data_IF_907874720443
#
_entry.id   IF_907874720443
#
_cell.length_a   1.000
_cell.length_b   1.000
_cell.length_c   1.000
_cell.angle_alpha   90.00
_cell.angle_beta   90.00
_cell.angle_gamma   90.00
#
_symmetry.space_group_name_H-M   'P 1'
#
loop_
_entity.id
_entity.type
_entity.pdbx_description
1 polymer ?
#
# COMPACT_ATOMS: atom_id res chain seq x y z
N UNK A 1 -48.22 -69.05 -2.46
CA UNK A 1 -47.17 -68.27 -2.07
C UNK A 1 -45.31 -67.58 -2.93
N UNK A 2 -46.00 -66.45 -2.51
CA UNK A 2 -45.41 -66.11 -4.10
C UNK A 2 -44.51 -65.02 -3.28
N UNK A 3 -42.91 -64.84 -3.44
CA UNK A 3 -41.59 -64.31 -2.67
C UNK A 3 -41.41 -63.02 -4.21
N UNK A 4 -41.85 -61.89 -3.39
CA UNK A 4 -41.33 -60.23 -3.99
C UNK A 4 -39.80 -60.30 -3.59
N UNK A 5 -39.48 -60.38 -4.86
CA UNK A 5 -38.17 -59.84 -5.13
C UNK A 5 -38.33 -58.48 -5.50
N UNK A 6 -37.39 -57.57 -4.34
CA UNK A 6 -36.97 -56.48 -4.36
C UNK A 6 -35.88 -55.95 -5.28
N UNK A 7 -36.34 -55.31 -6.70
CA UNK A 7 -34.79 -54.79 -7.49
C UNK A 7 -34.32 -53.52 -6.58
N UNK A 8 -32.96 -53.58 -6.08
CA UNK A 8 -31.84 -52.44 -5.49
C UNK A 8 -32.09 -51.25 -6.73
N UNK A 9 -31.36 -49.82 -6.26
CA UNK A 9 -31.84 -48.89 -6.81
C UNK A 9 -30.62 -48.84 -7.49
N UNK A 10 -30.19 -48.68 -8.90
CA UNK A 10 -29.57 -48.71 -9.54
C UNK A 10 -28.49 -47.28 -9.04
N UNK A 11 -27.16 -47.41 -9.55
CA UNK A 11 -26.22 -46.32 -9.25
C UNK A 11 -26.01 -45.14 -9.87
N UNK A 12 -26.93 -43.83 -10.02
CA UNK A 12 -26.52 -43.71 -10.94
C UNK A 12 -25.44 -42.59 -11.40
N UNK A 13 -24.55 -43.15 -12.55
CA UNK A 13 -23.31 -42.43 -12.75
C UNK A 13 -23.24 -41.02 -12.40
N UNK A 14 -22.46 -40.21 -12.40
CA UNK A 14 -22.16 -39.05 -12.83
C UNK A 14 -22.18 -38.70 -13.70
N UNK A 15 -23.17 -38.11 -14.61
CA UNK A 15 -23.00 -37.88 -15.91
C UNK A 15 -21.87 -36.52 -16.06
N UNK A 16 -20.83 -36.43 -16.78
CA UNK A 16 -19.76 -35.47 -17.04
C UNK A 16 -20.78 -34.30 -17.46
N UNK A 17 -20.71 -33.53 -16.34
CA UNK A 17 -21.10 -32.20 -16.79
C UNK A 17 -20.04 -31.34 -17.50
N UNK A 18 -20.37 -31.18 -19.07
CA UNK A 18 -19.97 -30.35 -19.82
C UNK A 18 -19.58 -28.79 -19.31
N UNK A 19 -18.22 -28.63 -19.42
CA UNK A 19 -17.98 -27.45 -19.35
C UNK A 19 -18.96 -26.28 -19.58
N UNK A 20 -19.93 -25.79 -18.55
CA UNK A 20 -20.57 -24.59 -18.63
C UNK A 20 -19.93 -23.52 -19.41
N UNK A 21 -20.08 -23.26 -20.66
CA UNK A 21 -19.45 -21.59 -21.65
C UNK A 21 -19.40 -20.74 -20.57
N UNK A 22 -18.67 -20.24 -20.90
CA UNK A 22 -18.70 -18.89 -19.36
C UNK A 22 -19.67 -18.20 -20.11
N UNK A 23 -20.41 -17.56 -18.91
CA UNK A 23 -21.77 -16.28 -19.10
C UNK A 23 -21.05 -15.49 -19.53
N UNK A 24 -21.37 -14.93 -20.49
CA UNK A 24 -21.48 -13.76 -21.27
C UNK A 24 -21.33 -12.60 -19.77
N UNK A 25 -20.14 -11.47 -20.20
CA UNK A 25 -19.81 -10.94 -19.03
C UNK A 25 -20.91 -9.40 -19.46
N UNK A 26 -22.11 -9.73 -18.92
CA UNK A 26 -22.86 -8.51 -19.09
C UNK A 26 -22.91 -7.45 -18.43
N UNK A 27 -22.03 -5.86 -18.81
CA UNK A 27 -21.92 -5.08 -18.16
C UNK A 27 -23.33 -4.57 -16.84
N UNK A 28 -22.03 -4.36 -15.75
CA UNK A 28 -22.74 -4.23 -14.20
C UNK A 28 -23.40 -2.70 -14.44
N UNK A 29 -24.56 -2.93 -13.96
CA UNK A 29 -25.49 -2.24 -13.97
C UNK A 29 -25.07 -0.41 -13.56
N UNK A 30 -23.82 -0.57 -12.81
CA UNK A 30 -23.12 0.58 -12.25
C UNK A 30 -22.18 1.06 -13.38
N UNK A 31 -21.37 0.22 -14.19
CA UNK A 31 -21.11 0.94 -14.89
C UNK A 31 -21.90 1.41 -15.98
N UNK A 32 -22.81 1.55 -16.53
CA UNK A 32 -23.62 2.14 -17.09
C UNK A 32 -23.99 3.43 -16.79
N UNK A 33 -24.29 3.60 -15.07
CA UNK A 33 -24.81 4.25 -14.64
C UNK A 33 -23.61 5.52 -14.60
N UNK A 34 -22.30 5.31 -14.02
CA UNK A 34 -21.21 5.77 -14.20
C UNK A 34 -20.86 7.04 -15.47
N UNK A 35 -20.71 5.50 -16.78
CA UNK A 35 -20.69 6.05 -18.10
C UNK A 35 -21.93 7.23 -18.25
N UNK A 36 -22.80 6.69 -18.26
CA UNK A 36 -24.05 7.86 -18.46
C UNK A 36 -23.74 9.35 -18.01
N UNK A 37 -23.26 9.32 -16.61
CA UNK A 37 -22.72 10.61 -16.26
C UNK A 37 -22.18 11.21 -16.89
N UNK A 38 -20.71 10.92 -16.96
CA UNK A 38 -19.89 11.55 -17.65
C UNK A 38 -20.04 11.83 -18.88
N UNK A 39 -20.76 11.32 -19.83
CA UNK A 39 -21.33 10.90 -21.11
C UNK A 39 -21.95 12.74 -21.10
N UNK A 40 -23.16 12.86 -20.45
CA UNK A 40 -23.41 13.88 -19.76
C UNK A 40 -22.94 15.29 -19.47
N UNK A 41 -21.71 14.59 -18.51
CA UNK A 41 -21.12 16.12 -18.20
C UNK A 41 -19.97 16.41 -19.30
N UNK A 42 -19.49 15.64 -20.29
CA UNK A 42 -19.25 15.81 -21.15
C UNK A 42 -19.82 16.46 -22.10
N UNK A 43 -21.01 16.18 -22.45
CA UNK A 43 -21.89 16.75 -23.75
C UNK A 43 -22.32 18.29 -22.34
N UNK A 44 -22.86 17.90 -21.87
CA UNK A 44 -23.27 19.51 -21.05
C UNK A 44 -22.31 20.75 -21.47
N UNK A 45 -20.80 19.95 -20.93
CA UNK A 45 -19.35 21.07 -21.22
C UNK A 45 -19.46 21.77 -22.49
N UNK A 46 -19.22 20.27 -23.71
CA UNK A 46 -19.15 20.79 -25.09
C UNK A 46 -20.09 21.35 -25.42
N UNK A 47 -21.57 21.53 -25.09
CA UNK A 47 -22.57 22.84 -25.57
C UNK A 47 -22.01 24.00 -24.89
N UNK A 48 -22.10 24.07 -23.47
CA UNK A 48 -21.89 25.45 -23.17
C UNK A 48 -20.89 26.13 -23.75
N UNK A 49 -19.13 25.07 -23.98
CA UNK A 49 -18.18 25.86 -25.09
C UNK A 49 -19.02 26.22 -26.23
N UNK A 50 -19.39 25.42 -27.20
CA UNK A 50 -19.79 25.80 -28.47
C UNK A 50 -21.03 27.15 -28.43
N UNK A 51 -21.56 26.81 -27.25
CA UNK A 51 -22.66 28.20 -27.60
C UNK A 51 -21.84 29.38 -27.00
N UNK A 52 -20.70 29.66 -26.05
CA UNK A 52 -19.94 30.45 -25.62
C UNK A 52 -18.80 30.87 -26.65
N UNK A 53 -17.94 30.34 -27.44
CA UNK A 53 -17.43 30.01 -28.41
C UNK A 53 -18.26 30.86 -29.90
N UNK A 54 -19.64 30.44 -30.16
CA UNK A 54 -20.54 31.02 -31.11
C UNK A 54 -21.20 32.39 -30.32
N UNK A 55 -20.97 32.68 -29.30
CA UNK A 55 -21.47 33.65 -28.91
C UNK A 55 -20.15 34.92 -29.06
N UNK A 56 -19.18 34.53 -28.63
CA UNK A 56 -17.49 35.11 -29.23
C UNK A 56 -18.02 35.40 -30.59
N UNK A 57 -18.01 34.70 -31.60
CA UNK A 57 -17.84 34.94 -32.82
C UNK A 57 -19.05 35.95 -33.57
N UNK A 58 -20.29 35.63 -32.83
CA UNK A 58 -21.58 36.41 -32.96
C UNK A 58 -20.73 38.31 -32.36
N UNK A 59 -20.34 38.17 -31.54
CA UNK A 59 -19.93 39.27 -31.10
C UNK A 59 -18.61 40.32 -31.63
N UNK A 60 -17.81 39.54 -32.33
CA UNK A 60 -17.03 39.47 -33.06
C UNK A 60 -17.08 40.22 -34.44
N UNK A 61 -18.25 39.45 -35.07
CA UNK A 61 -18.90 39.80 -36.73
C UNK A 61 -19.46 41.22 -36.21
N UNK A 62 -20.09 41.54 -35.24
CA UNK A 62 -20.87 42.45 -34.84
C UNK A 62 -19.76 43.81 -34.76
N UNK A 63 -18.85 43.80 -34.15
CA UNK A 63 -17.79 44.57 -33.68
C UNK A 63 -17.16 45.09 -35.42
N UNK A 64 -16.86 43.70 -36.08
CA UNK A 64 -16.39 44.10 -37.27
C UNK A 64 -17.39 44.72 -38.31
N UNK A 65 -18.14 44.55 -38.53
CA UNK A 65 -19.28 45.12 -39.49
C UNK A 65 -19.61 46.75 -39.00
N UNK A 66 -19.63 47.04 -37.78
CA UNK A 66 -19.55 48.40 -37.21
C UNK A 66 -18.29 49.26 -37.11
N UNK A 67 -16.79 48.36 -37.12
CA UNK A 67 -15.68 49.23 -37.42
C UNK A 67 -15.92 49.87 -38.89
N UNK A 68 -16.63 49.17 -40.17
CA UNK A 68 -16.87 49.59 -41.47
C UNK A 68 -17.36 50.32 -42.29
N UNK A 69 -18.56 50.60 -41.20
CA UNK A 69 -19.50 51.77 -41.22
C UNK A 69 -19.21 53.11 -40.78
N UNK A 70 -17.72 53.04 -39.86
CA UNK A 70 -17.19 54.56 -39.94
C UNK A 70 -18.11 54.91 -38.49
N UNK A 71 -18.62 54.15 -38.07
CA UNK A 71 -18.66 53.90 -36.08
C UNK A 71 -17.85 53.56 -35.38
N UNK A 72 -16.92 52.22 -35.60
CA UNK A 72 -16.79 51.49 -35.05
C UNK A 72 -15.40 51.53 -34.18
N UNK A 73 -15.13 51.13 -32.96
CA UNK A 73 -13.52 50.74 -32.20
C UNK A 73 -12.21 50.73 -33.51
N UNK A 74 -11.54 51.41 -32.50
CA UNK A 74 -10.41 50.96 -33.35
C UNK A 74 -9.77 50.01 -33.55
N UNK A 75 -9.29 49.23 -34.70
CA UNK A 75 -8.96 48.25 -35.24
C UNK A 75 -8.15 47.32 -33.94
N UNK A 76 -7.27 47.89 -32.89
CA UNK A 76 -6.43 47.58 -31.69
C UNK A 76 -7.28 47.07 -31.09
N UNK A 77 -8.19 47.99 -30.20
CA UNK A 77 -9.60 48.02 -29.53
C UNK A 77 -10.05 46.26 -29.46
N UNK A 78 -10.08 45.88 -31.33
CA UNK A 78 -11.03 44.97 -30.99
C UNK A 78 -9.90 43.84 -31.43
N UNK A 79 -8.94 43.81 -31.03
CA UNK A 79 -7.90 42.35 -31.08
C UNK A 79 -7.81 42.26 -29.65
N UNK A 80 -7.73 42.89 -28.94
CA UNK A 80 -7.44 43.38 -27.39
C UNK A 80 -8.75 43.11 -26.24
N UNK A 81 -9.89 42.76 -27.20
CA UNK A 81 -11.29 42.06 -26.63
C UNK A 81 -11.53 41.25 -26.87
N UNK A 82 -11.27 40.77 -28.16
CA UNK A 82 -11.26 39.39 -28.59
C UNK A 82 -10.07 38.04 -27.48
N UNK A 83 -8.79 39.16 -27.39
CA UNK A 83 -7.95 37.81 -26.90
C UNK A 83 -8.35 37.57 -25.27
N UNK A 84 -9.45 38.85 -24.41
CA UNK A 84 -9.32 39.13 -23.04
C UNK A 84 -10.18 38.27 -23.35
N UNK A 85 -11.39 38.07 -23.99
CA UNK A 85 -12.55 36.93 -24.29
C UNK A 85 -12.38 36.04 -23.83
N UNK A 86 -11.30 35.30 -25.13
CA UNK A 86 -10.66 34.19 -25.23
C UNK A 86 -10.02 33.74 -23.48
N UNK A 87 -9.19 34.65 -23.31
CA UNK A 87 -8.40 34.65 -22.08
C UNK A 87 -9.15 34.00 -21.19
N UNK A 88 -10.73 34.59 -21.03
CA UNK A 88 -11.77 34.63 -20.10
C UNK A 88 -12.38 33.45 -19.81
N UNK A 89 -12.63 32.66 -21.41
CA UNK A 89 -13.15 31.45 -21.72
C UNK A 89 -12.09 30.50 -21.30
N UNK A 90 -11.15 30.58 -21.28
CA UNK A 90 -9.77 29.28 -21.02
C UNK A 90 -9.69 29.23 -20.12
N UNK A 91 -9.59 29.84 -19.01
CA UNK A 91 -9.34 30.15 -17.59
C UNK A 91 -10.55 29.82 -17.06
N UNK A 92 -12.20 30.11 -17.14
CA UNK A 92 -13.15 29.17 -16.77
C UNK A 92 -13.41 28.00 -16.99
N UNK A 93 -12.83 27.53 -18.23
CA UNK A 93 -13.19 26.48 -18.70
C UNK A 93 -11.42 25.62 -17.74
N UNK A 94 -10.57 26.38 -17.65
CA UNK A 94 -9.68 25.38 -16.85
C UNK A 94 -10.27 25.28 -15.29
N UNK A 95 -10.37 26.50 -15.16
CA UNK A 95 -11.05 26.47 -13.30
C UNK A 95 -12.30 24.98 -13.05
N UNK A 96 -12.87 25.23 -13.98
CA UNK A 96 -14.06 24.38 -13.87
C UNK A 96 -13.57 22.36 -13.85
N UNK A 97 -12.14 22.40 -14.82
CA UNK A 97 -11.65 21.16 -14.76
C UNK A 97 -10.62 21.18 -13.58
N UNK A 98 -9.97 22.04 -12.90
CA UNK A 98 -9.01 21.87 -11.87
C UNK A 98 -10.19 21.23 -10.54
N UNK A 99 -11.36 22.28 -10.73
CA UNK A 99 -12.91 21.81 -9.44
C UNK A 99 -13.05 20.34 -9.61
N UNK A 100 -13.17 19.87 -11.08
CA UNK A 100 -13.40 18.36 -10.90
C UNK A 100 -12.14 18.08 -10.41
N UNK A 101 -11.16 18.17 -10.83
CA UNK A 101 -9.96 17.07 -10.30
C UNK A 101 -10.12 17.32 -9.20
N UNK A 102 -9.85 18.34 -8.15
CA UNK A 102 -10.08 18.68 -6.70
C UNK A 102 -10.97 17.78 -6.12
N UNK A 103 -12.37 17.59 -6.48
CA UNK A 103 -13.10 16.45 -5.91
C UNK A 103 -12.81 15.38 -6.38
N UNK A 104 -11.95 14.79 -7.28
CA UNK A 104 -11.68 13.53 -7.58
C UNK A 104 -10.59 13.19 -6.62
N UNK A 105 -9.52 14.38 -6.45
CA UNK A 105 -8.39 14.01 -5.08
C UNK A 105 -9.01 14.09 -4.12
N UNK A 106 -10.01 14.67 -3.69
CA UNK A 106 -10.53 14.84 -2.20
C UNK A 106 -10.83 13.16 -2.09
N UNK A 107 -11.63 12.65 -3.13
CA UNK A 107 -12.22 11.57 -3.11
C UNK A 107 -11.17 10.34 -2.79
N UNK A 108 -9.84 10.66 -3.73
CA UNK A 108 -9.14 9.53 -3.53
C UNK A 108 -8.34 9.86 -2.02
N UNK A 109 -7.90 11.03 -1.34
CA UNK A 109 -7.23 10.75 0.35
C UNK A 109 -8.42 10.45 0.85
N UNK A 110 -9.54 10.51 1.02
CA UNK A 110 -10.76 9.72 1.46
C UNK A 110 -10.31 8.22 1.42
N UNK A 111 -10.17 7.38 0.60
CA UNK A 111 -9.83 6.08 0.26
C UNK A 111 -8.55 5.71 0.65
N UNK A 112 -7.31 6.77 0.83
CA UNK A 112 -6.22 6.63 1.03
C UNK A 112 -6.47 6.53 3.13
N UNK A 113 -6.96 7.50 3.90
CA UNK A 113 -7.39 7.45 5.22
C UNK A 113 -7.81 6.16 5.24
N UNK A 114 -9.01 5.79 4.64
CA UNK A 114 -9.87 4.28 4.81
C UNK A 114 -8.94 3.53 5.09
N UNK A 115 -8.21 3.11 4.23
CA UNK A 115 -7.36 2.22 3.71
C UNK A 115 -6.46 2.11 5.00
N UNK A 116 -5.55 3.29 5.20
CA UNK A 116 -4.76 3.13 6.16
C UNK A 116 -5.25 3.08 7.84
N UNK A 117 -6.40 3.64 7.86
CA UNK A 117 -7.20 3.04 9.36
C UNK A 117 -7.82 1.93 9.11
N UNK A 118 -8.20 1.14 7.91
CA UNK A 118 -8.60 -0.42 8.17
C UNK A 118 -7.44 -1.19 7.86
N UNK A 119 -6.13 -1.49 7.53
CA UNK A 119 -5.35 -1.95 7.02
C UNK A 119 -4.08 -2.04 8.03
N UNK A 120 -3.87 -0.46 7.47
CA UNK A 120 -2.32 -0.57 8.03
C UNK A 120 -2.50 0.13 9.58
N UNK A 121 -3.48 0.40 10.26
CA UNK A 121 -3.65 0.84 11.51
C UNK A 121 -3.86 -0.69 12.23
N UNK A 122 -4.00 -1.17 11.93
CA UNK A 122 -4.18 -2.96 12.73
C UNK A 122 -2.65 -3.62 12.67
N UNK A 123 -2.26 -3.02 11.56
CA UNK A 123 -0.74 -3.83 11.42
C UNK A 123 0.52 -3.32 12.49
N UNK A 124 0.26 -2.56 12.97
CA UNK A 124 1.19 -1.65 13.67
C UNK A 124 0.71 -2.03 15.27
N UNK A 125 -0.69 -1.87 15.31
CA UNK A 125 -1.12 -2.92 17.01
C UNK A 125 -0.86 -4.22 16.95
N UNK A 126 -1.03 -5.07 15.75
CA UNK A 126 -0.35 -6.34 15.90
C UNK A 126 0.99 -6.57 16.04
N UNK A 127 2.10 -5.72 15.44
CA UNK A 127 3.67 -5.03 15.30
C UNK A 127 3.92 -4.79 16.82
N UNK A 128 2.94 -4.14 17.84
CA UNK A 128 3.12 -3.38 18.84
C UNK A 128 2.90 -4.74 20.02
N UNK A 129 2.04 -5.58 19.58
CA UNK A 129 1.44 -6.64 20.61
C UNK A 129 2.40 -7.91 20.33
N UNK A 130 3.12 -7.87 18.63
CA UNK A 130 4.38 -9.10 18.72
C UNK A 130 5.85 -8.35 19.14
N UNK A 131 6.09 -7.25 19.31
CA UNK A 131 7.33 -6.60 19.92
C UNK A 131 7.25 -7.26 21.75
N UNK A 132 6.15 -6.40 22.17
CA UNK A 132 5.61 -7.22 23.56
C UNK A 132 5.49 -8.43 23.96
N UNK A 133 5.29 -9.59 23.24
CA UNK A 133 5.09 -10.77 23.34
C UNK A 133 6.84 -11.24 23.22
N UNK A 134 7.92 -10.78 21.83
CA UNK A 134 9.05 -11.32 21.62
C UNK A 134 9.78 -10.65 22.82
N UNK A 135 9.41 -9.44 23.38
CA UNK A 135 10.42 -8.96 24.59
C UNK A 135 9.97 -10.22 26.13
N UNK A 136 8.80 -10.05 26.26
CA UNK A 136 8.44 -11.10 27.18
C UNK A 136 9.14 -12.54 26.56
N UNK A 137 8.85 -13.21 25.55
CA UNK A 137 9.62 -14.28 25.70
C UNK A 137 11.32 -14.71 26.14
N UNK A 138 11.85 -13.03 25.05
CA UNK A 138 13.19 -12.87 25.73
C UNK A 138 13.17 -12.85 27.30
N UNK A 139 12.84 -12.16 27.59
CA UNK A 139 12.66 -11.61 29.06
C UNK A 139 12.44 -13.46 30.01
N UNK A 140 11.45 -14.21 29.92
CA UNK A 140 11.56 -15.46 30.27
C UNK A 140 12.49 -16.57 29.66
N UNK A 141 12.84 -16.94 29.30
CA UNK A 141 14.34 -17.35 28.36
C UNK A 141 15.45 -17.00 29.51
N UNK A 142 15.61 -15.47 29.21
CA UNK A 142 16.86 -14.83 29.98
C UNK A 142 16.93 -15.57 31.36
N UNK A 143 15.85 -15.42 31.59
CA UNK A 143 15.33 -15.22 33.56
C UNK A 143 15.51 -16.72 33.87
N UNK A 144 14.56 -17.62 33.34
CA UNK A 144 14.12 -18.72 33.72
C UNK A 144 15.46 -20.22 33.43
N UNK A 145 15.75 -19.62 31.72
CA UNK A 145 16.77 -20.70 30.77
C UNK A 145 17.88 -20.40 31.27
N UNK A 146 18.38 -19.31 30.46
CA UNK A 146 20.03 -18.46 29.78
C UNK A 146 20.41 -18.18 31.28
N UNK A 147 19.82 -17.62 32.51
CA UNK A 147 20.55 -17.27 33.55
C UNK A 147 21.18 -18.42 34.18
N UNK A 148 20.05 -19.13 34.59
CA UNK A 148 20.67 -20.98 35.25
C UNK A 148 21.70 -21.16 34.68
N UNK A 149 21.23 -21.94 33.24
CA UNK A 149 22.77 -22.31 32.59
C UNK A 149 23.89 -21.71 32.39
N UNK A 150 24.07 -20.49 32.41
CA UNK A 150 25.06 -19.51 32.54
C UNK A 150 25.86 -19.80 33.85
N UNK A 151 24.83 -19.41 35.38
CA UNK A 151 25.82 -19.95 36.41
C UNK A 151 25.96 -20.98 36.61
N UNK A 152 25.42 -22.47 36.19
CA UNK A 152 25.89 -23.97 36.66
C UNK A 152 27.41 -23.58 35.72
N UNK A 153 27.45 -23.26 34.20
CA UNK A 153 28.49 -23.45 33.60
C UNK A 153 29.67 -22.84 34.77
N UNK A 154 29.54 -21.39 35.11
CA UNK A 154 30.35 -20.23 35.95
C UNK A 154 30.99 -21.18 37.22
N UNK A 155 29.88 -22.29 37.85
CA UNK A 155 30.61 -22.92 38.59
C UNK A 155 31.35 -24.13 38.45
N UNK A 156 31.17 -24.84 37.60
CA UNK A 156 31.79 -25.71 36.61
C UNK A 156 33.27 -25.34 36.16
N UNK A 157 33.07 -24.17 35.49
CA UNK A 157 34.60 -23.87 35.18
C UNK A 157 35.17 -23.22 36.48
N UNK A 158 34.94 -22.20 37.38
CA UNK A 158 35.35 -22.21 38.41
C UNK A 158 35.60 -22.95 39.61
N UNK A 159 35.19 -24.33 40.00
CA UNK A 159 35.76 -25.22 40.39
C UNK A 159 36.65 -25.85 39.78
N UNK A 160 36.53 -26.10 38.22
CA UNK A 160 37.78 -26.58 37.44
C UNK A 160 39.23 -25.95 37.48
N UNK A 161 39.39 -24.96 37.31
CA UNK A 161 39.96 -23.84 37.45
C UNK A 161 40.69 -23.93 38.76
N UNK A 162 40.10 -24.05 40.09
CA UNK A 162 40.54 -24.69 41.49
C UNK A 162 41.58 -25.77 41.68
N UNK A 163 41.06 -27.09 40.96
CA UNK A 163 41.12 -28.04 41.09
C UNK A 163 42.92 -27.75 40.31
N UNK A 164 42.69 -27.19 38.82
CA UNK A 164 43.95 -26.86 38.08
C UNK A 164 45.20 -26.02 38.84
N UNK A 165 44.55 -25.35 39.41
CA UNK A 165 45.56 -24.09 40.50
C UNK A 165 46.03 -24.75 41.27
N UNK A 166 45.49 -26.23 42.31
CA UNK A 166 46.13 -26.46 43.44
C UNK A 166 47.14 -27.75 42.88
N UNK A 167 46.59 -28.50 41.66
CA UNK A 167 47.15 -29.51 41.15
C UNK A 167 48.56 -29.12 40.43
N UNK A 168 48.40 -28.34 39.85
CA UNK A 168 49.88 -27.08 39.51
C UNK A 168 51.13 -26.94 40.56
N UNK A 169 50.15 -26.11 41.56
CA UNK A 169 51.25 -25.91 42.42
C UNK A 169 51.94 -27.25 43.09
N UNK A 170 51.38 -28.39 43.57
CA UNK A 170 51.98 -29.67 43.10
C UNK A 170 53.05 -30.28 42.38
N UNK A 171 53.00 -29.41 41.25
CA UNK A 171 54.40 -29.31 40.28
C UNK A 171 55.46 -29.07 40.26
N UNK A 172 55.12 -27.55 40.82
CA UNK A 172 56.63 -26.49 41.40
C UNK A 172 57.20 -27.32 41.83
N UNK A 173 56.57 -28.11 43.10
CA UNK A 173 58.49 -28.64 43.90
C UNK A 173 58.84 -29.81 43.27
N UNK A 174 58.34 -30.36 42.64
CA UNK A 174 59.02 -31.45 41.81
C UNK A 174 60.38 -31.07 40.28
N UNK A 175 60.35 -29.34 40.19
CA UNK A 175 61.10 -28.84 39.32
C UNK A 175 62.02 -28.34 40.23
N UNK A 176 61.96 -27.91 41.48
CA UNK A 176 63.17 -27.39 42.50
C UNK A 176 63.86 -28.09 42.59
N UNK A 177 63.69 -29.06 43.18
CA UNK A 177 64.87 -30.68 43.67
C UNK A 177 65.48 -31.02 42.67
N UNK A 178 64.95 -31.27 41.42
CA UNK A 178 65.54 -31.41 39.89
C UNK A 178 66.57 -30.12 39.61
N UNK A 179 66.59 -28.94 39.91
CA UNK A 179 67.66 -28.14 39.37
C UNK A 179 68.59 -27.63 40.10
N UNK A 180 68.45 -28.13 41.69
CA UNK A 180 69.76 -28.30 42.52
C UNK A 180 70.49 -29.11 42.30
N UNK A 181 70.18 -30.52 41.28
CA UNK A 181 70.74 -31.74 41.24
C UNK A 181 71.70 -31.38 40.22
N UNK A 182 71.61 -30.12 39.24
CA UNK A 182 72.81 -30.28 38.54
C UNK A 182 73.50 -29.10 38.79
N UNK A 183 73.22 -28.01 39.54
CA UNK A 183 74.42 -26.99 40.38
C UNK A 183 74.92 -27.90 41.52
N UNK A 184 75.27 -28.58 41.96
CA UNK A 184 76.32 -29.29 42.68
C UNK A 184 77.29 -30.32 41.95
N UNK A 185 76.92 -29.99 40.93
CA UNK A 185 78.11 -31.10 39.49
C UNK A 185 78.71 -30.00 38.43
N UNK A 186 79.64 -28.98 39.18
CA UNK A 186 80.52 -28.34 38.10
C UNK A 186 81.56 -28.06 39.53
#
# INVERSE_FOLDING_TARGET
MEVQTQPVPATESPLLQAPEAPAATEPSTAELRARRLLITGLVVAGLLLLGLVALLVLLSVDAYHATYTGTGPSPGMVVVGLLRDAAIIFVAFETLIIGALMIVLILQVQSLVVLLRDEVKPMLEAVNETLATVRGTTQFVSHNVVSPVVKWSGYLAGLRRIVQEISGLRKSEKQQVRNSKEVDNE
#
